data_IF_768931813551
#
_entry.id   IF_768931813551
#
_cell.length_a   1.000
_cell.length_b   1.000
_cell.length_c   1.000
_cell.angle_alpha   90.00
_cell.angle_beta   90.00
_cell.angle_gamma   90.00
#
_symmetry.space_group_name_H-M   'P 1'
#
loop_
_entity.id
_entity.type
_entity.pdbx_description
1 polymer ?
#
# COMPACT_ATOMS: atom_id res chain seq x y z
N UNK A 1 -18.39 -5.25 5.52
CA UNK A 1 -18.72 -5.67 4.42
C UNK A 1 -17.63 -5.27 3.66
N UNK A 2 -17.31 -3.47 3.80
CA UNK A 2 -16.66 -2.96 3.15
C UNK A 2 -15.18 -3.24 2.51
N UNK A 3 -14.42 -3.85 3.38
CA UNK A 3 -12.99 -4.27 3.75
C UNK A 3 -12.74 -5.47 2.78
N UNK A 4 -13.71 -6.17 3.04
CA UNK A 4 -13.93 -7.87 2.11
C UNK A 4 -14.41 -7.25 0.70
N UNK A 5 -15.29 -6.35 0.38
CA UNK A 5 -15.35 -5.83 -0.93
C UNK A 5 -13.92 -5.46 -1.39
N UNK A 6 -13.38 -4.62 -0.57
CA UNK A 6 -12.19 -4.53 -1.35
C UNK A 6 -11.16 -4.80 -1.59
N UNK A 7 -10.72 -6.18 -0.49
CA UNK A 7 -10.11 -7.33 -1.03
C UNK A 7 -10.40 -8.23 -2.13
N UNK A 8 -11.30 -8.40 -2.11
CA UNK A 8 -11.74 -9.03 -3.34
C UNK A 8 -12.01 -8.12 -4.66
N UNK A 9 -11.88 -7.20 -4.74
CA UNK A 9 -11.85 -5.81 -5.83
C UNK A 9 -10.37 -6.17 -6.41
N UNK A 10 -9.36 -7.21 -5.68
CA UNK A 10 -8.32 -7.56 -6.65
C UNK A 10 -8.40 -8.66 -6.84
N UNK A 11 -7.53 -9.21 -8.46
CA UNK A 11 -8.05 -10.47 -8.89
C UNK A 11 -9.02 -10.32 -10.59
N UNK A 12 -9.28 -9.38 -10.18
CA UNK A 12 -10.66 -9.24 -11.30
C UNK A 12 -11.86 -9.86 -10.56
N UNK A 13 -12.18 -9.58 -8.86
CA UNK A 13 -13.58 -10.07 -8.36
C UNK A 13 -13.38 -11.82 -8.60
N UNK A 14 -12.73 -12.37 -8.73
CA UNK A 14 -12.76 -13.83 -8.33
C UNK A 14 -13.22 -14.16 -7.63
N UNK A 15 -13.24 -13.77 -6.34
CA UNK A 15 -13.24 -14.23 -5.26
C UNK A 15 -12.10 -15.02 -4.44
N UNK A 16 -11.07 -15.14 -5.36
CA UNK A 16 -9.61 -15.96 -4.84
C UNK A 16 -8.82 -14.79 -5.14
N UNK A 17 -7.91 -14.51 -3.73
CA UNK A 17 -6.97 -13.81 -4.03
C UNK A 17 -5.60 -14.34 -2.97
N UNK A 18 -4.47 -14.61 -3.66
CA UNK A 18 -3.39 -15.10 -2.65
C UNK A 18 -2.68 -14.58 -1.73
N UNK A 19 -2.40 -15.33 -1.02
CA UNK A 19 -1.77 -14.61 0.40
C UNK A 19 -0.51 -13.99 0.06
N UNK A 20 -0.17 -12.79 0.70
CA UNK A 20 1.51 -12.46 0.72
C UNK A 20 2.49 -13.11 0.81
N UNK A 21 3.27 -13.87 0.33
CA UNK A 21 4.58 -14.65 -0.14
C UNK A 21 5.41 -13.95 1.70
N UNK A 22 4.90 -13.05 2.62
CA UNK A 22 5.44 -13.05 3.62
C UNK A 22 5.00 -13.99 4.82
N UNK A 23 3.46 -13.81 4.85
CA UNK A 23 2.14 -14.68 5.19
C UNK A 23 2.77 -16.14 5.49
N UNK A 24 3.44 -16.63 4.34
CA UNK A 24 3.21 -18.22 3.87
C UNK A 24 4.26 -18.70 4.45
N UNK A 25 5.02 -18.35 4.70
CA UNK A 25 6.38 -18.75 5.74
C UNK A 25 6.11 -18.66 7.25
N UNK A 26 6.67 -19.38 7.94
CA UNK A 26 6.56 -20.49 9.31
C UNK A 26 7.10 -18.95 10.23
N UNK A 27 7.71 -18.10 9.74
CA UNK A 27 8.46 -16.89 10.86
C UNK A 27 7.71 -15.85 10.62
N UNK A 28 5.97 -15.99 9.62
CA UNK A 28 5.51 -14.70 9.78
C UNK A 28 4.40 -14.84 11.02
N UNK A 29 4.80 -13.43 12.06
CA UNK A 29 4.14 -12.84 12.96
C UNK A 29 3.75 -11.80 12.42
N UNK A 30 2.78 -11.76 12.78
CA UNK A 30 1.60 -10.41 12.41
C UNK A 30 1.34 -9.12 13.51
N UNK A 31 2.05 -9.64 14.64
CA UNK A 31 2.74 -8.30 15.23
C UNK A 31 3.49 -8.15 15.88
N UNK A 32 4.80 -8.28 15.03
CA UNK A 32 5.93 -8.12 15.16
C UNK A 32 6.14 -6.77 16.22
N UNK A 33 7.45 -7.44 16.98
CA UNK A 33 8.12 -5.90 17.83
C UNK A 33 8.66 -5.24 17.06
N UNK A 34 8.34 -3.43 17.46
CA UNK A 34 8.28 -2.53 16.66
C UNK A 34 9.59 -2.60 16.41
N UNK A 35 11.05 -3.38 16.75
CA UNK A 35 12.51 -3.16 16.29
C UNK A 35 12.14 -3.63 15.13
N UNK A 36 11.87 -4.71 14.73
CA UNK A 36 11.35 -5.60 13.66
C UNK A 36 10.54 -4.59 12.19
N UNK A 37 10.14 -3.77 13.09
CA UNK A 37 8.90 -3.30 12.00
C UNK A 37 9.67 -2.16 11.13
N UNK A 38 9.95 -2.37 9.80
CA UNK A 38 10.76 -1.10 9.25
C UNK A 38 9.60 -0.19 8.01
N UNK A 39 9.30 0.99 7.80
CA UNK A 39 8.84 1.87 7.21
C UNK A 39 8.97 1.59 5.76
N UNK A 40 8.34 1.15 5.12
CA UNK A 40 8.26 0.50 3.36
C UNK A 40 7.68 1.60 2.15
N UNK A 41 6.90 2.51 3.12
CA UNK A 41 6.58 3.55 1.97
C UNK A 41 6.07 4.55 3.11
N UNK A 42 5.62 5.76 2.47
CA UNK A 42 4.76 6.70 3.33
C UNK A 42 4.28 7.05 1.66
N UNK A 43 2.74 7.52 2.36
CA UNK A 43 1.43 7.99 1.05
C UNK A 43 0.81 8.95 2.20
N UNK A 44 1.09 10.53 1.14
CA UNK A 44 0.61 11.68 1.22
C UNK A 44 -0.74 11.86 0.70
N UNK A 45 -1.59 12.18 1.48
CA UNK A 45 -2.67 12.42 1.00
C UNK A 45 -3.26 13.94 1.48
N UNK A 46 -4.13 14.45 0.07
CA UNK A 46 -4.64 15.81 0.70
C UNK A 46 -6.25 15.48 -0.22
N UNK A 47 -6.51 15.60 0.72
CA UNK A 47 -8.66 15.92 0.18
C UNK A 47 -8.86 16.83 -0.72
N UNK A 48 -9.52 17.70 -1.96
CA UNK A 48 -9.39 18.89 -2.34
C UNK A 48 -10.65 19.17 -2.18
N UNK A 49 -11.98 17.75 -2.78
CA UNK A 49 -13.53 18.79 -2.99
C UNK A 49 -13.83 17.09 -3.25
N UNK A 50 -15.48 17.08 -3.24
CA UNK A 50 -16.16 15.99 -4.03
C UNK A 50 -17.02 16.71 -4.51
N UNK A 51 -17.89 15.76 -5.38
CA UNK A 51 -18.98 16.12 -6.34
C UNK A 51 -20.35 15.21 -5.79
N UNK A 52 -21.35 15.39 -5.80
CA UNK A 52 -22.42 14.69 -5.74
C UNK A 52 -22.52 14.15 -4.28
N UNK A 53 -22.12 14.17 -3.18
CA UNK A 53 -22.67 13.58 -2.11
C UNK A 53 -24.12 13.67 -2.15
N UNK A 54 -24.24 11.97 -1.66
CA UNK A 54 -25.71 11.74 -1.12
C UNK A 54 -26.23 12.50 0.11
N UNK A 55 -27.70 12.86 -0.56
CA UNK A 55 -28.59 13.83 0.21
C UNK A 55 -29.06 13.12 1.42
N UNK A 56 -29.19 13.07 2.57
CA UNK A 56 -29.42 12.75 4.11
C UNK A 56 -30.37 13.30 4.25
N UNK A 57 -31.95 12.51 3.83
CA UNK A 57 -33.03 12.46 4.33
C UNK A 57 -33.52 14.12 3.37
N UNK A 58 -33.93 15.38 3.91
CA UNK A 58 -34.55 16.47 3.80
C UNK A 58 -33.11 17.53 3.92
N UNK A 59 -32.09 17.37 4.63
CA UNK A 59 -31.29 18.53 4.91
C UNK A 59 -30.12 18.73 3.90
N UNK A 60 -29.26 19.53 3.94
CA UNK A 60 -28.25 19.96 3.15
C UNK A 60 -26.96 19.16 4.00
N UNK A 61 -26.45 18.50 3.83
CA UNK A 61 -25.01 17.98 4.32
C UNK A 61 -24.20 18.68 4.47
N UNK A 62 -23.64 18.54 5.94
CA UNK A 62 -22.40 19.08 6.35
C UNK A 62 -20.93 18.25 6.46
N UNK A 63 -20.73 17.97 5.01
CA UNK A 63 -19.58 16.70 4.98
C UNK A 63 -18.32 17.20 5.65
N UNK A 64 -17.89 15.93 6.16
CA UNK A 64 -16.79 16.19 6.55
C UNK A 64 -15.53 14.72 6.14
N UNK A 65 -14.75 14.36 5.29
CA UNK A 65 -13.26 13.31 4.91
C UNK A 65 -12.61 12.62 6.15
N UNK A 66 -13.30 11.35 6.41
CA UNK A 66 -12.15 10.54 7.18
C UNK A 66 -11.07 9.72 6.52
N UNK A 67 -10.32 9.82 6.13
CA UNK A 67 -9.19 9.14 5.70
C UNK A 67 -7.93 7.91 6.86
N UNK A 68 -7.97 6.55 6.46
CA UNK A 68 -7.47 5.58 7.40
C UNK A 68 -6.93 5.21 6.43
N UNK A 69 -5.89 4.27 7.16
CA UNK A 69 -5.12 3.21 6.90
C UNK A 69 -5.77 2.53 7.51
N UNK A 70 -6.15 1.23 6.94
CA UNK A 70 -6.28 0.09 7.25
C UNK A 70 -5.48 -1.27 7.25
N UNK A 71 -5.48 -2.10 8.24
CA UNK A 71 -4.55 -3.38 7.75
C UNK A 71 -4.04 -3.95 9.09
N UNK A 72 -2.69 -4.51 9.09
CA UNK A 72 -1.98 -4.75 9.82
C UNK A 72 -2.06 -3.82 11.28
N UNK A 73 -2.09 -4.21 12.98
CA UNK A 73 -2.73 -2.99 13.70
C UNK A 73 -1.45 -1.74 13.67
N UNK A 74 -0.44 -1.59 13.75
CA UNK A 74 0.39 -1.05 13.62
C UNK A 74 0.59 0.06 12.19
N UNK A 75 -0.21 -0.52 11.31
CA UNK A 75 -0.26 0.45 10.06
C UNK A 75 -1.15 1.44 10.18
N UNK A 76 -2.44 0.79 11.39
CA UNK A 76 -3.70 1.88 11.25
C UNK A 76 -3.73 3.24 11.74
N UNK A 77 -4.14 4.05 11.01
CA UNK A 77 -3.77 5.45 11.46
C UNK A 77 -5.27 6.48 10.85
N UNK A 78 -6.12 7.42 11.68
CA UNK A 78 -6.45 8.07 10.91
C UNK A 78 -6.83 9.49 10.54
N UNK A 79 -7.36 9.87 9.61
CA UNK A 79 -7.25 11.94 9.57
C UNK A 79 -8.49 12.14 9.33
N UNK A 80 -8.78 13.21 9.70
CA UNK A 80 -10.34 14.15 9.10
C UNK A 80 -10.18 15.09 8.94
N UNK A 81 -10.93 16.00 7.66
CA UNK A 81 -10.81 17.23 7.32
C UNK A 81 -11.92 17.72 8.38
N UNK A 82 -11.62 19.12 8.13
CA UNK A 82 -12.74 19.87 9.00
C UNK A 82 -14.25 19.70 8.24
N UNK A 83 -15.43 19.95 8.49
CA UNK A 83 -16.44 20.28 8.37
C UNK A 83 -16.72 21.66 7.54
N UNK A 84 -17.30 20.99 6.31
CA UNK A 84 -17.86 22.06 5.51
C UNK A 84 -19.38 22.26 5.56
N UNK A 85 -19.75 23.25 5.79
CA UNK A 85 -21.48 23.54 6.31
C UNK A 85 -22.18 23.63 5.31
N UNK A 86 -23.42 23.16 4.97
CA UNK A 86 -24.17 23.03 4.02
C UNK A 86 -23.96 22.66 2.25
N UNK A 87 -23.20 22.30 2.13
CA UNK A 87 -22.55 21.75 1.01
C UNK A 87 -22.37 20.51 0.75
N UNK A 88 -23.40 19.68 0.26
CA UNK A 88 -23.29 18.05 -0.02
C UNK A 88 -23.13 18.44 -1.59
N UNK A 89 -23.39 19.23 -2.50
CA UNK A 89 -23.39 19.13 -4.16
C UNK A 89 -21.55 19.37 -4.76
N UNK A 90 -20.70 19.94 -3.96
CA UNK A 90 -19.50 20.54 -4.55
C UNK A 90 -18.83 20.97 -3.09
N UNK A 91 -18.39 19.93 -1.93
CA UNK A 91 -17.85 20.74 -0.85
C UNK A 91 -16.24 21.22 -1.59
N UNK A 92 -15.33 21.71 -1.08
CA UNK A 92 -14.16 22.61 -1.12
C UNK A 92 -13.17 22.45 0.09
N UNK A 93 -12.26 21.63 0.33
CA UNK A 93 -11.17 21.40 1.34
C UNK A 93 -9.92 22.11 0.72
N UNK A 94 -9.83 21.89 -0.26
CA UNK A 94 -8.36 22.51 -0.54
C UNK A 94 -7.81 24.13 0.25
N UNK A 95 -8.82 25.10 0.15
CA UNK A 95 -8.46 25.94 0.97
C UNK A 95 -7.42 25.95 2.39
N UNK A 96 -8.00 24.30 3.02
CA UNK A 96 -6.91 23.88 4.43
C UNK A 96 -5.62 23.20 3.71
N UNK A 97 -4.73 23.75 4.12
CA UNK A 97 -3.66 23.10 4.06
C UNK A 97 -3.43 22.04 4.06
N UNK A 98 -4.66 21.34 4.82
CA UNK A 98 -4.23 19.43 5.54
C UNK A 98 -3.84 18.94 4.68
N UNK A 99 -2.99 18.28 4.27
CA UNK A 99 -2.35 16.78 3.84
C UNK A 99 -1.53 16.07 4.77
N UNK A 100 -2.49 14.58 4.74
CA UNK A 100 -1.99 13.71 6.02
C UNK A 100 -0.89 12.75 5.19
N UNK A 101 0.51 12.52 5.76
CA UNK A 101 1.72 11.50 5.89
C UNK A 101 1.18 10.20 6.23
N UNK A 102 0.98 8.94 5.91
CA UNK A 102 0.99 7.67 6.41
C UNK A 102 2.01 7.05 6.28
N UNK A 103 2.63 6.28 7.35
CA UNK A 103 3.67 5.78 7.28
C UNK A 103 3.17 4.67 7.09
N UNK A 104 3.60 3.32 6.17
CA UNK A 104 3.14 2.42 5.81
C UNK A 104 4.14 0.88 5.57
N UNK A 105 3.94 0.14 7.01
CA UNK A 105 4.94 -0.85 7.21
C UNK A 105 4.71 -1.96 6.35
N UNK A 106 3.73 -2.61 6.14
CA UNK A 106 3.00 -3.76 5.06
C UNK A 106 2.21 -2.94 4.24
N UNK A 107 2.95 -2.78 3.21
CA UNK A 107 2.04 -2.35 2.31
C UNK A 107 1.05 -3.51 1.15
N UNK A 108 1.58 -5.07 1.43
CA UNK A 108 0.80 -5.78 0.86
C UNK A 108 -0.74 -6.10 1.39
N UNK A 109 -0.48 -5.15 2.81
CA UNK A 109 -2.20 -5.74 3.95
C UNK A 109 -2.87 -4.78 3.92
N UNK A 110 -2.32 -3.36 3.51
CA UNK A 110 -2.68 -2.56 4.08
C UNK A 110 -3.68 -2.12 2.50
N UNK A 111 -4.82 -0.95 3.21
CA UNK A 111 -5.87 -0.39 2.48
C UNK A 111 -6.38 1.26 2.96
N UNK A 112 -6.20 1.87 1.80
CA UNK A 112 -6.30 3.16 1.87
C UNK A 112 -8.20 3.02 1.87
N UNK A 113 -8.64 3.79 2.90
CA UNK A 113 -9.94 4.02 3.21
C UNK A 113 -10.24 5.31 3.40
N UNK A 114 -11.52 5.69 2.82
CA UNK A 114 -12.03 7.12 2.67
C UNK A 114 -13.59 6.43 3.28
N UNK A 115 -14.18 7.87 4.01
CA UNK A 115 -15.42 7.48 4.67
C UNK A 115 -15.79 9.44 4.30
N UNK A 116 -17.00 9.63 4.30
CA UNK A 116 -17.22 10.83 3.75
C UNK A 116 -18.92 10.61 5.06
N UNK A 117 -18.28 11.28 6.07
CA UNK A 117 -19.30 11.92 7.18
C UNK A 117 -20.37 13.16 6.45
N UNK A 118 -21.33 12.86 6.93
CA UNK A 118 -21.87 14.32 7.45
C UNK A 118 -22.01 14.76 9.23
N UNK A 119 -21.84 15.81 9.60
CA UNK A 119 -22.30 16.41 10.86
C UNK A 119 -23.47 16.59 11.06
N UNK A 120 -24.28 15.73 11.56
CA UNK A 120 -25.78 16.65 12.24
C UNK A 120 -25.82 17.72 13.33
N UNK A 121 -26.71 18.27 13.36
CA UNK A 121 -27.14 19.21 14.19
C UNK A 121 -27.04 19.25 15.87
N UNK A 122 -26.75 17.73 16.23
CA UNK A 122 -26.24 17.28 17.48
C UNK A 122 -24.99 17.56 17.39
N UNK A 123 -24.27 17.60 15.98
CA UNK A 123 -22.27 17.02 16.25
C UNK A 123 -21.83 15.67 15.95
N UNK A 124 -23.04 15.25 15.41
CA UNK A 124 -22.96 13.50 15.52
C UNK A 124 -22.56 12.98 14.14
N UNK A 125 -21.90 12.35 14.05
CA UNK A 125 -20.93 12.27 12.66
C UNK A 125 -22.39 10.82 12.36
N UNK A 126 -22.79 11.27 10.85
CA UNK A 126 -23.84 10.27 10.03
C UNK A 126 -23.01 9.60 8.87
N UNK A 127 -22.86 8.56 8.79
CA UNK A 127 -22.52 7.43 7.31
C UNK A 127 -23.23 8.00 6.15
N UNK A 128 -22.62 8.59 5.37
CA UNK A 128 -22.75 9.26 3.49
C UNK A 128 -22.07 8.37 2.67
N UNK A 129 -20.80 8.06 2.67
CA UNK A 129 -20.45 7.21 1.26
C UNK A 129 -19.38 6.62 1.81
N UNK A 130 -18.08 5.73 0.91
CA UNK A 130 -16.84 5.04 1.34
C UNK A 130 -16.94 5.09 0.11
N UNK A 131 -14.87 5.14 0.48
CA UNK A 131 -14.02 4.28 -0.99
C UNK A 131 -13.34 3.25 -0.32
N UNK A 132 -13.09 2.56 -0.89
CA UNK A 132 -11.50 1.42 -0.05
C UNK A 132 -11.09 0.95 -0.96
N UNK A 133 -9.22 1.34 -1.42
CA UNK A 133 -8.71 0.32 -1.90
C UNK A 133 -7.57 -0.08 -1.09
N UNK A 134 -6.67 -1.34 -1.77
CA UNK A 134 -5.68 -2.05 -1.27
C UNK A 134 -4.59 -0.87 -1.92
N UNK A 135 -4.02 -0.66 -0.71
CA UNK A 135 -2.68 0.53 -0.54
C UNK A 135 -1.54 0.32 -2.35
N UNK A 136 -1.31 -1.42 -2.54
CA UNK A 136 -0.73 -1.74 -3.85
C UNK A 136 -1.68 -1.15 -5.38
N UNK A 137 -2.89 -0.72 -5.17
CA UNK A 137 -3.93 -0.53 -6.23
C UNK A 137 -3.66 1.19 -6.30
N UNK A 138 -2.83 2.10 -5.67
CA UNK A 138 -3.34 3.30 -6.15
C UNK A 138 -2.12 4.13 -6.50
N UNK A 139 -2.95 4.85 -7.25
CA UNK A 139 -1.66 6.13 -8.37
C UNK A 139 -1.51 7.39 -7.74
N UNK A 140 -0.07 8.08 -8.08
CA UNK A 140 -0.13 9.19 -7.34
C UNK A 140 -0.32 10.28 -8.49
N UNK A 141 -0.85 11.52 -8.23
CA UNK A 141 -1.19 12.53 -8.96
C UNK A 141 -2.40 12.61 -8.40
N UNK A 142 -3.57 13.85 -9.03
CA UNK A 142 -4.72 13.98 -8.78
C UNK A 142 -5.42 13.07 -9.12
N UNK A 143 -6.30 12.32 -8.73
CA UNK A 143 -7.44 11.13 -8.71
C UNK A 143 -8.37 11.54 -8.25
N UNK A 144 -9.95 10.79 -9.17
CA UNK A 144 -10.89 11.22 -8.64
C UNK A 144 -11.15 9.21 -8.27
N UNK A 145 -12.02 9.68 -7.17
CA UNK A 145 -12.28 8.71 -5.72
C UNK A 145 -13.40 8.38 -6.20
N UNK A 146 -14.12 7.23 -6.95
CA UNK A 146 -15.75 7.25 -7.05
C UNK A 146 -16.08 6.61 -5.45
N UNK A 147 -17.46 7.05 -5.02
CA UNK A 147 -18.02 6.50 -3.92
C UNK A 147 -18.94 5.61 -3.86
N UNK A 148 -19.25 5.16 -2.99
CA UNK A 148 -20.24 3.76 -2.68
C UNK A 148 -21.18 3.84 -1.22
N UNK A 149 -22.01 2.97 -1.18
CA UNK A 149 -23.21 3.28 -0.43
C UNK A 149 -22.65 2.20 0.55
N UNK A 150 -23.63 2.16 1.78
CA UNK A 150 -23.12 0.98 2.76
C UNK A 150 -23.16 -0.41 2.35
N UNK A 151 -23.81 -0.33 1.22
CA UNK A 151 -23.72 -2.13 0.97
C UNK A 151 -22.36 -2.17 -0.47
N UNK A 152 -21.84 -0.80 -0.71
CA UNK A 152 -20.46 -1.38 -1.25
C UNK A 152 -20.79 -1.25 -3.05
N UNK A 153 -21.70 -0.60 -3.47
CA UNK A 153 -22.21 -0.55 -4.56
C UNK A 153 -21.90 0.71 -5.10
N UNK A 154 -21.88 1.40 -6.23
CA UNK A 154 -21.38 2.33 -6.63
C UNK A 154 -22.94 4.15 -7.06
N UNK A 155 -22.42 4.79 -6.37
CA UNK A 155 -23.52 6.03 -5.82
C UNK A 155 -23.14 6.80 -7.62
N UNK A 156 -24.03 7.00 -7.86
CA UNK A 156 -24.11 7.77 -9.30
C UNK A 156 -23.79 9.28 -8.78
N UNK A 157 -21.99 9.42 -9.75
CA UNK A 157 -21.68 10.79 -9.98
C UNK A 157 -20.84 11.23 -8.76
N UNK A 158 -21.09 10.65 -7.90
CA UNK A 158 -20.71 10.71 -6.46
C UNK A 158 -19.14 10.35 -6.49
N UNK A 159 -18.20 11.53 -5.63
CA UNK A 159 -16.75 10.80 -6.30
C UNK A 159 -15.90 12.06 -5.59
N UNK A 160 -14.59 12.03 -4.43
CA UNK A 160 -13.79 13.09 -4.11
C UNK A 160 -12.87 13.16 -5.35
N UNK A 161 -12.06 14.49 -5.16
CA UNK A 161 -10.92 15.10 -6.01
C UNK A 161 -9.91 14.77 -4.99
N UNK A 162 -8.74 13.97 -4.88
CA UNK A 162 -7.74 13.61 -4.05
C UNK A 162 -6.71 13.97 -4.55
N UNK A 163 -5.26 14.53 -4.04
CA UNK A 163 -3.97 14.24 -4.56
C UNK A 163 -3.23 13.12 -3.68
N UNK A 164 -2.72 12.10 -4.29
CA UNK A 164 -2.10 11.45 -3.62
C UNK A 164 -0.85 11.51 -3.78
N UNK A 165 0.14 10.85 -3.11
CA UNK A 165 1.74 10.75 -3.65
C UNK A 165 2.15 9.82 -2.59
N UNK A 166 2.60 8.15 -3.32
CA UNK A 166 3.16 7.58 -2.90
C UNK A 166 4.60 7.29 -3.06
N UNK A 167 5.59 7.61 -1.94
CA UNK A 167 7.08 7.24 -1.70
C UNK A 167 7.42 6.19 -1.07
N UNK A 168 8.25 5.17 -1.96
CA UNK A 168 8.53 3.98 -1.36
C UNK A 168 10.04 4.64 -0.35
N UNK A 169 9.44 3.65 1.04
CA UNK A 169 10.84 4.03 1.97
C UNK A 169 12.16 3.39 0.93
N UNK A 170 13.17 3.94 0.79
CA UNK A 170 14.19 3.74 0.17
C UNK A 170 14.92 3.19 1.28
N UNK A 171 15.49 1.49 1.14
CA UNK A 171 16.19 0.90 2.08
C UNK A 171 17.49 1.51 1.83
N UNK A 172 18.43 1.63 3.17
CA UNK A 172 19.29 2.42 3.48
C UNK A 172 20.60 2.03 2.25
N UNK A 173 20.81 2.56 2.15
CA UNK A 173 22.22 2.29 0.85
C UNK A 173 22.75 0.88 1.62
N UNK A 174 23.35 1.13 2.87
CA UNK A 174 24.20 0.15 3.48
C UNK A 174 23.01 -1.50 4.00
N UNK A 175 21.91 -1.10 3.96
CA UNK A 175 20.80 -2.09 3.82
C UNK A 175 20.83 -2.81 2.63
N UNK A 176 20.98 -1.99 1.61
CA UNK A 176 20.85 -3.04 -0.01
C UNK A 176 22.03 -3.14 -0.06
N UNK A 177 23.10 -3.06 -0.09
CA UNK A 177 24.59 -3.62 0.26
C UNK A 177 24.18 -5.32 1.23
N UNK A 178 23.52 -5.08 2.47
CA UNK A 178 23.90 -6.02 3.21
C UNK A 178 23.08 -6.96 2.84
N UNK A 179 21.81 -6.99 2.21
CA UNK A 179 20.75 -7.39 1.63
C UNK A 179 21.57 -8.32 0.50
N UNK A 180 21.98 -7.55 -0.16
CA UNK A 180 22.93 -7.87 -1.63
C UNK A 180 23.94 -8.78 -1.14
N UNK A 181 24.74 -8.76 -0.30
CA UNK A 181 25.69 -9.32 0.55
C UNK A 181 24.95 -10.82 1.43
N UNK A 182 24.11 -11.06 1.59
CA UNK A 182 23.29 -12.22 2.19
C UNK A 182 23.21 -12.85 0.74
N UNK A 183 22.34 -12.39 0.31
CA UNK A 183 21.69 -13.05 -1.06
C UNK A 183 22.88 -13.65 -1.77
N UNK A 184 24.16 -12.72 -2.29
CA UNK A 184 24.81 -13.65 -2.42
C UNK A 184 25.70 -14.76 -1.68
N UNK A 185 25.87 -14.92 -0.65
CA UNK A 185 26.11 -15.79 0.32
C UNK A 185 25.26 -16.76 0.18
N UNK A 186 24.07 -16.71 0.67
CA UNK A 186 23.14 -17.72 -0.21
C UNK A 186 22.74 -18.45 -1.30
N UNK A 187 23.71 -17.90 -2.05
CA UNK A 187 23.45 -18.51 -3.53
C UNK A 187 24.83 -18.94 -3.67
N UNK A 188 25.71 -18.93 -3.05
CA UNK A 188 26.88 -19.75 -2.90
C UNK A 188 26.74 -21.12 -2.14
N UNK A 189 25.98 -20.97 -0.83
CA UNK A 189 25.65 -22.18 -0.28
C UNK A 189 24.99 -23.21 -0.95
N UNK A 190 23.85 -22.25 -1.35
CA UNK A 190 22.94 -23.10 -2.00
C UNK A 190 23.83 -23.96 -3.59
N UNK A 191 24.78 -23.27 -4.33
CA UNK A 191 25.05 -24.30 -5.56
C UNK A 191 26.41 -25.12 -4.58
N UNK A 192 26.62 -24.74 -3.63
CA UNK A 192 27.80 -25.94 -2.43
C UNK A 192 27.15 -26.86 -2.76
N UNK A 193 25.80 -26.70 -1.98
CA UNK A 193 24.57 -28.19 -1.75
C UNK A 193 24.39 -28.59 -2.95
N UNK A 194 24.10 -27.76 -4.35
CA UNK A 194 23.62 -28.41 -5.14
C UNK A 194 24.82 -29.18 -5.70
N UNK A 195 25.97 -28.61 -5.85
CA UNK A 195 27.15 -29.26 -6.15
C UNK A 195 26.98 -31.09 -5.64
N UNK A 196 27.47 -30.82 -4.32
CA UNK A 196 27.33 -31.80 -3.45
C UNK A 196 26.33 -33.18 -3.27
N UNK A 197 24.89 -32.55 -3.90
CA UNK A 197 24.20 -33.19 -4.58
C UNK A 197 24.19 -34.27 -5.99
N UNK A 198 25.16 -33.69 -6.85
CA UNK A 198 25.31 -33.98 -7.85
C UNK A 198 26.82 -34.75 -8.03
N UNK A 199 27.63 -34.93 -6.62
CA UNK A 199 28.56 -35.68 -6.75
C UNK A 199 27.82 -36.83 -6.28
N UNK A 200 26.93 -36.82 -5.40
CA UNK A 200 26.86 -37.94 -5.08
C UNK A 200 25.76 -38.64 -5.59
N UNK A 201 25.78 -39.62 -6.99
CA UNK A 201 24.79 -40.11 -7.82
C UNK A 201 24.05 -41.27 -6.77
N UNK A 202 22.68 -40.43 -6.75
CA UNK A 202 21.67 -41.52 -6.50
C UNK A 202 20.37 -40.61 -5.74
N UNK A 203 19.31 -41.44 -6.64
CA UNK A 203 17.71 -40.59 -6.86
C UNK A 203 17.47 -39.41 -6.51
N UNK A 204 16.17 -39.19 -7.59
CA UNK A 204 15.58 -37.74 -7.62
C UNK A 204 14.87 -37.90 -6.48
N UNK A 205 15.18 -36.87 -5.65
CA UNK A 205 14.62 -37.02 -4.16
C UNK A 205 13.90 -35.18 -4.18
N UNK A 206 12.93 -35.20 -3.29
CA UNK A 206 12.02 -33.58 -3.26
C UNK A 206 12.79 -32.64 -3.11
N UNK A 207 14.18 -33.41 -2.08
CA UNK A 207 15.00 -32.12 -1.50
C UNK A 207 15.79 -31.51 -2.57
N UNK A 208 16.04 -32.38 -3.70
CA UNK A 208 16.63 -31.85 -4.81
C UNK A 208 16.04 -30.38 -5.17
N UNK A 209 14.49 -30.85 -5.95
CA UNK A 209 13.80 -30.07 -6.51
C UNK A 209 13.27 -28.87 -5.13
N UNK A 210 13.26 -28.70 -4.28
CA UNK A 210 13.65 -28.11 -3.24
C UNK A 210 14.51 -26.88 -3.16
N UNK A 211 15.75 -26.97 -3.06
CA UNK A 211 16.74 -26.36 -3.50
C UNK A 211 17.10 -25.84 -4.96
N UNK A 212 16.79 -26.51 -6.19
CA UNK A 212 17.22 -25.64 -6.67
C UNK A 212 15.84 -24.54 -7.06
N UNK A 213 14.38 -24.87 -6.45
CA UNK A 213 13.68 -23.97 -6.88
C UNK A 213 14.21 -22.46 -5.41
N UNK A 214 14.71 -22.78 -4.45
CA UNK A 214 15.37 -21.99 -3.64
C UNK A 214 16.42 -20.91 -4.21
N UNK A 215 17.26 -22.06 -5.28
CA UNK A 215 18.09 -21.15 -6.49
C UNK A 215 17.98 -20.14 -6.97
N UNK A 216 16.91 -20.71 -7.36
CA UNK A 216 16.23 -19.96 -8.48
C UNK A 216 15.63 -18.09 -7.90
N UNK A 217 14.63 -18.84 -6.80
CA UNK A 217 14.01 -17.74 -6.11
C UNK A 217 15.36 -16.31 -5.93
N UNK A 218 16.18 -17.49 -4.79
CA UNK A 218 17.64 -15.90 -4.37
C UNK A 218 18.18 -15.58 -5.53
N UNK A 219 17.95 -16.19 -7.10
CA UNK A 219 19.21 -15.55 -7.72
C UNK A 219 18.07 -14.39 -8.16
N UNK A 220 16.79 -14.90 -8.52
CA UNK A 220 15.52 -13.58 -8.98
C UNK A 220 15.77 -12.51 -8.00
N UNK A 221 15.87 -12.93 -7.14
CA UNK A 221 16.04 -11.92 -5.36
C UNK A 221 17.38 -10.96 -6.05
N UNK A 222 18.47 -11.59 -6.12
CA UNK A 222 19.64 -10.81 -6.47
C UNK A 222 19.83 -10.23 -7.81
N UNK A 223 18.94 -10.50 -8.63
CA UNK A 223 18.84 -9.65 -9.64
C UNK A 223 18.18 -8.46 -9.82
N UNK A 224 17.43 -8.83 -8.84
CA UNK A 224 16.39 -7.60 -8.95
C UNK A 224 16.99 -6.29 -7.47
N UNK A 225 17.61 -6.76 -6.82
CA UNK A 225 18.67 -5.54 -6.05
C UNK A 225 19.71 -5.60 -6.78
N UNK A 226 20.35 -5.69 -7.63
CA UNK A 226 21.25 -5.64 -8.88
C UNK A 226 20.39 -4.04 -9.54
N UNK A 227 19.66 -4.45 -9.96
CA UNK A 227 19.04 -3.32 -10.66
C UNK A 227 18.52 -2.09 -10.01
N UNK A 228 17.78 -2.69 -8.53
CA UNK A 228 17.57 -1.50 -7.69
C UNK A 228 19.09 -0.51 -7.39
N UNK A 229 19.80 -0.95 -7.25
CA UNK A 229 21.93 -0.60 -7.11
C UNK A 229 22.21 0.55 -8.21
N UNK A 230 22.04 -0.45 -9.35
CA UNK A 230 21.98 0.40 -10.57
C UNK A 230 21.34 1.51 -11.00
N UNK A 231 19.88 1.41 -10.53
CA UNK A 231 19.20 2.35 -11.10
C UNK A 231 19.56 3.72 -10.25
N UNK A 232 20.16 3.67 -8.55
CA UNK A 232 20.26 4.66 -7.49
C UNK A 232 21.86 4.98 -8.09
N UNK A 233 22.31 4.01 -8.58
CA UNK A 233 24.13 4.44 -9.44
C UNK A 233 23.34 5.88 -10.34
N UNK A 234 22.53 5.19 -11.52
CA UNK A 234 21.88 6.46 -12.88
C UNK A 234 21.20 7.62 -11.85
N UNK A 235 20.56 7.26 -10.92
CA UNK A 235 19.90 8.87 -10.45
C UNK A 235 21.26 9.32 -9.53
N UNK A 236 22.12 9.05 -8.98
CA UNK A 236 23.05 10.08 -8.37
C UNK A 236 23.98 10.39 -9.32
N UNK A 237 23.83 9.77 -10.91
CA UNK A 237 24.62 10.85 -11.75
C UNK A 237 24.03 11.98 -12.33
N UNK A 238 23.26 11.80 -12.49
CA UNK A 238 21.74 12.70 -13.14
C UNK A 238 21.77 13.59 -12.22
N UNK A 239 21.81 13.71 -11.01
CA UNK A 239 21.57 14.64 -10.32
C UNK A 239 23.17 15.56 -9.80
N UNK A 240 24.02 14.77 -9.56
CA UNK A 240 25.09 15.38 -10.20
C UNK A 240 25.45 16.00 -11.24
N UNK A 241 25.10 15.61 -12.26
CA UNK A 241 24.94 16.44 -13.74
C UNK A 241 24.19 17.57 -13.87
N UNK A 242 22.83 18.04 -12.94
CA UNK A 242 22.24 18.94 -13.27
C UNK A 242 23.44 19.81 -11.63
N UNK A 243 24.12 19.94 -10.95
CA UNK A 243 24.74 20.47 -10.14
C UNK A 243 26.26 21.34 -11.10
N UNK A 244 26.23 20.84 -12.33
CA UNK A 244 27.31 21.33 -13.01
C UNK A 244 26.81 22.06 -14.05
N UNK A 245 25.55 22.37 -14.94
CA UNK A 245 25.11 22.84 -15.74
C UNK A 245 24.39 24.53 -14.84
#
# INVERSE_FOLDING_TARGET
MQMNHALFSLNGRTGYVLQPESMRGEKYDPMPPESQRKILMTLTVKVLGARHLPKPGRSIACPFVEVEICGAEYDNNKFKTTVVNDNGLSPVWAATQEKVTFEIYDPNLAFLRFVVYEEDMFSDPNFLAHATYPIKGIKSGFRSVPLKNGHSEDIELASLLVFCEMRPVLESEEELYSSCRQLRRRQEELNNQLFLYDTHQNLRNANRDALVKEFTVNENQLQLYQEKCNRRLREKRVSNSKFYS
#
